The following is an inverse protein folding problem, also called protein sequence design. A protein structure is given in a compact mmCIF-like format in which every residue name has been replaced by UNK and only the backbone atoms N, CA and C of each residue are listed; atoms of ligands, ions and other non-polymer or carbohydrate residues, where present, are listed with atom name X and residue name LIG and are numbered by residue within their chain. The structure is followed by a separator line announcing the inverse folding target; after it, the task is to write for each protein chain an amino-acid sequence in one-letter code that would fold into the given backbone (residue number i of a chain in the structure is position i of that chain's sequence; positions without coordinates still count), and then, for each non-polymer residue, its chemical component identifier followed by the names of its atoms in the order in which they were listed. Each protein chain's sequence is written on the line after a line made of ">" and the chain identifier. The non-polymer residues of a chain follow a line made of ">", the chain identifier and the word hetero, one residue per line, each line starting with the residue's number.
data_IF_312259352198
#
_entry.id   IF_312259352198
#
_cell.length_a   1.000
_cell.length_b   1.000
_cell.length_c   1.000
_cell.angle_alpha   90.00
_cell.angle_beta   90.00
_cell.angle_gamma   90.00
#
_symmetry.space_group_name_H-M   'P 1'
#
loop_
_entity.id
_entity.type
_entity.pdbx_description
1 polymer ?
#
# COMPACT_ATOMS: atom_id res chain seq x y z
N UNK A 1 15.04 -51.61 -20.78
CA UNK A 1 14.98 -51.05 -19.75
C UNK A 1 16.35 -50.22 -19.40
N UNK A 2 16.21 -48.78 -19.19
CA UNK A 2 17.16 -47.92 -19.48
C UNK A 2 17.12 -47.43 -17.99
N UNK A 3 18.62 -48.22 -17.11
CA UNK A 3 18.61 -48.12 -16.26
C UNK A 3 19.30 -46.42 -16.04
N UNK A 4 18.37 -45.35 -15.25
CA UNK A 4 18.66 -44.04 -15.30
C UNK A 4 19.75 -44.45 -14.01
N UNK A 5 20.81 -43.95 -14.52
CA UNK A 5 22.13 -43.44 -13.59
C UNK A 5 21.42 -42.41 -12.64
N UNK A 6 21.61 -42.91 -11.38
CA UNK A 6 21.34 -41.63 -10.14
C UNK A 6 22.55 -40.87 -10.61
N UNK A 7 22.76 -39.97 -10.92
CA UNK A 7 23.69 -39.25 -10.67
C UNK A 7 24.17 -38.55 -9.29
N UNK A 8 24.92 -38.96 -8.49
CA UNK A 8 25.57 -38.57 -6.87
C UNK A 8 25.57 -36.67 -7.16
N UNK A 9 25.53 -36.49 -8.09
CA UNK A 9 25.84 -35.02 -7.71
C UNK A 9 24.34 -34.24 -8.14
N UNK A 10 23.57 -35.10 -8.28
CA UNK A 10 22.26 -34.04 -8.86
C UNK A 10 21.51 -33.87 -7.86
N UNK A 11 21.61 -33.98 -6.27
CA UNK A 11 20.77 -33.36 -5.61
C UNK A 11 21.45 -32.15 -5.07
N UNK A 12 23.17 -32.19 -5.30
CA UNK A 12 24.21 -30.69 -5.15
C UNK A 12 23.91 -29.82 -6.26
N UNK A 13 23.75 -30.27 -7.13
CA UNK A 13 23.15 -29.18 -8.28
C UNK A 13 21.97 -28.84 -7.90
N UNK A 14 20.79 -29.56 -6.87
CA UNK A 14 19.35 -29.10 -7.06
C UNK A 14 19.74 -27.99 -6.08
N UNK A 15 20.30 -28.32 -5.04
CA UNK A 15 20.30 -27.55 -4.20
C UNK A 15 21.01 -25.95 -4.25
N UNK A 16 21.97 -25.78 -5.21
CA UNK A 16 23.08 -25.22 -5.67
C UNK A 16 21.82 -24.04 -6.67
N UNK A 17 20.78 -24.53 -7.40
CA UNK A 17 19.96 -23.91 -7.69
C UNK A 17 18.57 -23.48 -7.18
N UNK A 18 18.40 -23.92 -5.96
CA UNK A 18 17.60 -23.70 -5.08
C UNK A 18 18.55 -22.45 -4.50
N UNK A 19 19.43 -22.73 -4.01
CA UNK A 19 20.31 -21.16 -3.17
C UNK A 19 20.06 -20.40 -4.06
N UNK A 20 20.83 -20.24 -5.47
CA UNK A 20 20.58 -19.38 -6.37
C UNK A 20 20.03 -18.43 -6.64
N UNK A 21 18.20 -18.83 -6.75
CA UNK A 21 16.93 -18.69 -7.04
C UNK A 21 16.38 -17.96 -5.72
N UNK A 22 16.87 -18.48 -4.61
CA UNK A 22 16.42 -17.80 -3.40
C UNK A 22 17.46 -16.01 -2.98
N UNK A 23 18.80 -16.39 -3.37
CA UNK A 23 19.36 -15.15 -3.22
C UNK A 23 18.94 -14.33 -4.49
N UNK A 24 18.73 -14.56 -5.86
CA UNK A 24 17.88 -13.42 -6.69
C UNK A 24 16.63 -12.96 -6.33
N UNK A 25 15.85 -13.87 -6.08
CA UNK A 25 14.48 -13.47 -5.54
C UNK A 25 14.84 -12.39 -4.33
N UNK A 26 16.11 -13.11 -3.58
CA UNK A 26 15.88 -11.91 -1.95
C UNK A 26 16.33 -10.41 -2.31
N UNK A 27 17.38 -10.78 -3.29
CA UNK A 27 17.74 -9.71 -3.83
C UNK A 27 17.01 -8.73 -4.32
N UNK A 28 16.72 -9.02 -5.66
CA UNK A 28 15.22 -8.49 -6.22
C UNK A 28 13.95 -7.86 -5.28
N UNK A 29 13.26 -8.83 -4.35
CA UNK A 29 12.22 -8.17 -3.51
C UNK A 29 12.86 -7.38 -2.11
N UNK A 30 14.53 -7.11 -1.75
CA UNK A 30 15.00 -6.49 -1.02
C UNK A 30 15.27 -4.87 -1.77
N UNK A 31 15.79 -4.92 -3.16
CA UNK A 31 15.93 -3.78 -3.79
C UNK A 31 15.14 -3.08 -4.38
N UNK A 32 13.94 -3.81 -5.18
CA UNK A 32 13.16 -3.09 -6.24
C UNK A 32 11.66 -2.91 -5.59
N UNK A 33 11.56 -4.79 -5.27
CA UNK A 33 9.69 -4.50 -5.34
C UNK A 33 9.73 -5.17 -3.59
N UNK A 34 8.34 -4.80 -3.33
CA UNK A 34 7.83 -5.32 -1.55
C UNK A 34 6.55 -5.44 -2.38
N UNK A 35 5.75 -6.83 -1.68
CA UNK A 35 4.42 -7.42 -2.25
C UNK A 35 4.09 -6.92 -0.69
N UNK A 36 2.67 -6.37 -0.80
CA UNK A 36 2.21 -5.74 0.32
C UNK A 36 0.79 -6.43 -0.22
N UNK A 37 -0.13 -6.40 0.99
CA UNK A 37 -1.59 -6.81 0.61
C UNK A 37 -2.48 -5.70 1.48
N UNK A 38 -3.52 -5.83 1.25
CA UNK A 38 -4.24 -4.20 1.49
C UNK A 38 -5.41 -4.84 2.67
N UNK A 39 -4.84 -4.30 3.95
CA UNK A 39 -5.97 -4.79 5.19
C UNK A 39 -6.96 -3.96 5.77
N UNK A 40 -7.16 -2.46 4.93
CA UNK A 40 -8.19 -1.71 5.22
C UNK A 40 -9.05 -0.77 4.27
N UNK A 41 -10.09 -0.68 4.07
CA UNK A 41 -10.92 0.07 2.93
C UNK A 41 -10.50 1.59 3.10
N UNK A 42 -9.52 2.28 3.32
CA UNK A 42 -9.22 3.49 3.25
C UNK A 42 -9.21 3.83 1.80
N UNK A 43 -8.17 3.11 0.98
CA UNK A 43 -8.48 3.52 -0.49
C UNK A 43 -9.23 3.11 -1.45
N UNK A 44 -11.13 2.31 -0.78
CA UNK A 44 -11.96 1.78 -1.44
C UNK A 44 -12.10 3.01 -2.32
N UNK A 45 -12.33 2.99 -3.55
CA UNK A 45 -12.43 1.76 -4.96
C UNK A 45 -11.50 1.43 -5.61
N UNK A 46 -10.33 2.35 -5.22
CA UNK A 46 -8.76 2.22 -5.97
C UNK A 46 -8.34 1.32 -5.62
N UNK A 47 -8.30 1.02 -4.51
CA UNK A 47 -7.62 -0.70 -3.80
C UNK A 47 -8.96 -1.22 -3.03
N UNK A 48 -9.04 -2.95 -3.05
CA UNK A 48 -10.10 -3.24 -2.25
C UNK A 48 -9.31 -4.45 -1.32
N UNK A 49 -10.28 -4.40 0.04
CA UNK A 49 -9.44 -5.03 0.96
C UNK A 49 -9.25 -6.42 0.65
N UNK A 50 -7.85 -7.06 0.93
CA UNK A 50 -7.46 -8.41 0.42
C UNK A 50 -6.78 -8.10 -0.87
N UNK A 51 -6.68 -6.56 -1.85
CA UNK A 51 -6.03 -6.71 -2.60
C UNK A 51 -4.08 -6.73 -2.43
N UNK A 52 -3.38 -8.01 -3.61
CA UNK A 52 -2.01 -7.54 -3.20
C UNK A 52 -1.83 -6.99 -4.08
N UNK A 53 -0.67 -6.36 -4.01
CA UNK A 53 0.74 -5.59 -4.75
C UNK A 53 1.21 -5.16 -4.72
N UNK A 54 2.35 -4.49 -5.93
CA UNK A 54 4.22 -4.48 -5.48
C UNK A 54 4.10 -3.23 -5.37
N UNK A 55 5.15 -2.90 -4.65
CA UNK A 55 5.48 -1.53 -4.18
C UNK A 55 6.76 -1.45 -4.76
N UNK A 56 7.00 -0.35 -6.00
CA UNK A 56 8.22 0.38 -6.23
C UNK A 56 8.94 1.01 -5.51
N UNK A 57 10.01 0.21 -4.86
CA UNK A 57 10.67 1.44 -3.51
C UNK A 57 11.59 2.03 -4.03
N UNK A 58 12.27 1.98 -5.92
CA UNK A 58 12.83 3.18 -6.40
C UNK A 58 11.81 4.78 -6.77
N UNK A 59 10.92 4.19 -7.20
CA UNK A 59 9.87 5.63 -7.70
C UNK A 59 10.45 6.55 -6.61
N UNK A 60 10.39 6.74 -6.11
CA UNK A 60 10.67 8.20 -5.14
C UNK A 60 12.14 8.51 -4.44
N UNK A 61 13.17 7.03 -4.90
CA UNK A 61 14.14 7.22 -4.02
C UNK A 61 14.13 6.66 -3.42
N UNK A 62 15.72 5.81 -2.84
CA UNK A 62 15.96 5.08 -1.81
C UNK A 62 16.27 5.18 -0.22
N UNK A 63 15.25 5.32 0.75
CA UNK A 63 15.73 5.50 2.12
C UNK A 63 15.73 4.46 2.50
N UNK A 64 15.88 4.90 4.32
CA UNK A 64 15.92 3.91 5.21
C UNK A 64 14.94 3.10 5.55
N UNK A 65 13.78 3.54 4.93
CA UNK A 65 12.36 2.98 4.77
C UNK A 65 12.10 1.97 3.59
N UNK A 66 13.49 1.73 2.72
CA UNK A 66 13.24 0.96 1.61
C UNK A 66 14.25 -0.59 1.89
N UNK A 67 14.85 -0.35 3.32
CA UNK A 67 15.73 -1.34 3.57
C UNK A 67 14.80 -2.79 4.27
N UNK A 68 15.49 -3.76 4.05
CA UNK A 68 15.00 -5.37 4.65
C UNK A 68 14.88 -4.64 6.36
N UNK A 69 14.15 -5.38 7.11
CA UNK A 69 14.61 -5.68 8.21
C UNK A 69 14.29 -7.38 8.36
N UNK A 70 15.30 -8.16 8.81
CA UNK A 70 14.81 -9.56 8.83
C UNK A 70 15.14 -10.06 10.47
N UNK A 71 14.15 -10.83 10.61
CA UNK A 71 13.77 -11.49 11.89
C UNK A 71 13.73 -12.49 11.63
N UNK A 72 14.59 -13.22 12.33
CA UNK A 72 14.89 -14.86 12.86
C UNK A 72 14.28 -15.55 13.99
N UNK A 73 13.53 -15.56 14.01
CA UNK A 73 12.85 -15.63 15.72
C UNK A 73 13.70 -17.10 16.34
N UNK A 74 13.74 -18.08 15.20
CA UNK A 74 14.76 -19.53 15.67
C UNK A 74 16.03 -19.29 16.38
N UNK A 75 16.74 -18.37 16.11
CA UNK A 75 18.01 -18.18 16.04
C UNK A 75 18.39 -16.61 17.67
N UNK A 76 17.18 -16.12 17.19
CA UNK A 76 17.24 -14.62 17.90
C UNK A 76 17.69 -13.43 17.45
N UNK A 77 18.06 -13.50 15.68
CA UNK A 77 18.65 -13.11 14.93
C UNK A 77 17.45 -11.44 14.48
N UNK A 78 17.70 -10.14 15.30
CA UNK A 78 16.66 -9.22 14.58
C UNK A 78 17.63 -8.40 14.15
N UNK A 79 17.70 -8.05 12.79
CA UNK A 79 18.06 -7.42 12.31
C UNK A 79 17.20 -5.61 11.53
N UNK A 80 17.34 -4.63 11.92
CA UNK A 80 15.91 -3.52 11.89
C UNK A 80 16.94 -2.73 10.36
N UNK A 81 16.04 -2.17 10.08
CA UNK A 81 16.26 -1.21 8.86
C UNK A 81 17.48 -0.38 9.07
N UNK A 82 17.46 0.11 10.39
CA UNK A 82 18.02 1.06 10.84
C UNK A 82 19.38 0.16 10.94
N UNK A 83 20.00 -1.03 10.90
CA UNK A 83 21.12 -1.75 11.33
C UNK A 83 21.76 -1.77 10.14
N UNK A 84 21.00 -2.10 8.69
CA UNK A 84 21.55 -2.14 7.88
C UNK A 84 21.81 -1.14 6.74
N UNK A 85 21.05 0.01 6.82
CA UNK A 85 21.33 1.24 6.16
C UNK A 85 21.26 2.53 6.97
N UNK A 86 21.59 2.63 8.34
CA UNK A 86 21.75 3.42 8.93
C UNK A 86 23.01 5.24 8.49
N UNK A 87 23.57 4.69 7.60
CA UNK A 87 23.94 5.63 6.40
C UNK A 87 22.64 6.82 5.93
N UNK A 88 21.42 6.06 5.49
CA UNK A 88 20.15 6.60 4.74
C UNK A 88 19.33 6.66 5.87
N UNK A 89 19.70 7.06 7.14
CA UNK A 89 18.83 7.79 8.58
C UNK A 89 18.43 8.91 8.40
N UNK A 90 19.20 9.85 7.92
CA UNK A 90 18.45 11.24 7.84
C UNK A 90 17.44 11.26 6.72
N UNK A 91 16.26 12.27 7.21
CA UNK A 91 15.31 12.11 6.80
C UNK A 91 15.52 12.97 5.21
N UNK A 92 16.53 13.39 5.20
CA UNK A 92 16.87 13.90 3.95
C UNK A 92 18.01 13.37 2.55
N UNK A 93 18.32 12.19 3.52
CA UNK A 93 19.25 10.95 2.40
C UNK A 93 18.37 10.42 1.63
N UNK A 94 18.22 10.03 0.60
CA UNK A 94 17.83 9.39 -0.74
C UNK A 94 18.81 9.66 -1.58
N UNK A 95 18.65 8.05 -1.70
CA UNK A 95 19.35 7.98 -3.36
C UNK A 95 18.34 7.67 -4.32
N UNK A 96 18.61 8.77 -4.99
CA UNK A 96 17.61 8.72 -6.49
C UNK A 96 16.94 9.60 -6.17
N UNK A 97 17.10 10.22 -5.17
CA UNK A 97 15.98 11.33 -4.83
C UNK A 97 14.73 12.31 -5.78
N UNK A 98 13.44 11.52 -6.19
CA UNK A 98 12.52 11.57 -6.61
C UNK A 98 11.18 12.33 -5.62
N UNK A 99 10.59 13.35 -6.10
CA UNK A 99 9.22 13.98 -5.44
C UNK A 99 8.12 12.98 -5.94
N UNK A 100 7.13 12.79 -5.30
CA UNK A 100 5.65 12.64 -5.72
C UNK A 100 4.99 13.73 -6.21
N UNK A 101 4.15 12.94 -7.18
CA UNK A 101 3.42 14.23 -7.67
C UNK A 101 1.80 13.84 -6.87
N UNK A 102 0.74 15.10 -7.25
CA UNK A 102 -0.57 14.93 -6.92
C UNK A 102 -1.16 14.06 -7.41
N UNK A 103 -2.42 13.10 -6.46
CA UNK A 103 -2.83 12.06 -7.27
C UNK A 103 -2.18 10.69 -6.87
N UNK A 104 -0.59 10.62 -6.83
CA UNK A 104 0.13 9.67 -6.94
C UNK A 104 -0.55 8.70 -5.20
N UNK A 105 -0.56 7.08 -5.70
CA UNK A 105 -0.60 6.04 -4.52
C UNK A 105 0.36 6.79 -3.97
N UNK A 106 1.05 6.63 -3.17
CA UNK A 106 2.23 6.30 -2.23
C UNK A 106 2.02 5.60 -0.97
N UNK A 107 3.38 4.61 -0.45
CA UNK A 107 3.38 4.02 0.79
C UNK A 107 4.37 4.76 1.67
N UNK A 108 4.11 4.71 3.00
CA UNK A 108 5.07 5.53 3.42
C UNK A 108 5.02 4.67 5.19
N UNK A 109 6.03 5.28 5.41
CA UNK A 109 5.86 4.83 7.20
C UNK A 109 5.72 5.72 7.75
N UNK A 110 4.75 5.51 8.81
CA UNK A 110 3.63 6.02 9.81
C UNK A 110 4.93 6.70 11.34
N UNK A 111 5.12 8.16 11.17
CA UNK A 111 6.01 8.23 11.97
C UNK A 111 5.64 8.14 13.39
N UNK A 112 4.76 7.96 13.83
CA UNK A 112 4.38 7.41 15.25
C UNK A 112 4.02 6.02 15.94
N UNK A 113 3.71 5.11 14.64
CA UNK A 113 2.90 3.88 14.73
C UNK A 113 3.81 2.93 14.14
N UNK A 114 5.33 3.19 13.50
CA UNK A 114 6.20 3.05 12.41
C UNK A 114 5.49 1.75 11.34
N UNK A 115 4.23 2.12 11.35
CA UNK A 115 3.96 1.04 10.41
C UNK A 115 3.00 1.72 9.37
N UNK A 116 3.54 0.39 7.76
CA UNK A 116 3.20 1.30 6.18
C UNK A 116 2.25 1.25 5.84
N UNK A 117 2.00 2.52 5.78
CA UNK A 117 0.35 3.01 5.42
C UNK A 117 0.50 3.54 3.47
N UNK A 118 -0.97 3.15 3.13
CA UNK A 118 -1.26 3.60 1.95
C UNK A 118 -1.85 4.66 1.41
N UNK A 119 -1.65 5.65 0.87
CA UNK A 119 -2.36 6.62 0.87
C UNK A 119 -2.41 7.54 -0.65
N UNK A 120 -3.27 8.16 -0.88
CA UNK A 120 -3.33 9.55 -2.37
C UNK A 120 -2.85 10.33 -1.53
N UNK A 121 -1.74 11.35 -2.41
CA UNK A 121 -1.25 12.05 -2.37
C UNK A 121 -2.19 13.28 -2.80
N UNK A 122 -2.44 13.92 -2.11
CA UNK A 122 -3.54 15.46 -2.59
C UNK A 122 -2.98 16.74 -2.35
N UNK A 123 -1.73 16.97 -1.01
CA UNK A 123 -0.99 17.97 -1.35
C UNK A 123 0.76 18.15 -1.30
N UNK A 124 0.66 18.89 -1.77
CA UNK A 124 2.21 18.85 -2.21
C UNK A 124 2.74 20.04 -0.85
N UNK A 125 4.04 19.74 -0.67
CA UNK A 125 5.19 21.01 0.04
C UNK A 125 4.40 22.70 -0.53
N UNK A 126 3.82 23.21 0.48
CA UNK A 126 3.20 24.69 0.31
C UNK A 126 2.00 24.69 0.36
N UNK A 127 1.15 23.84 0.24
CA UNK A 127 -0.26 23.56 -0.27
C UNK A 127 -0.86 23.97 0.80
N UNK A 128 -1.69 24.39 0.80
CA UNK A 128 -2.91 24.67 2.35
C UNK A 128 -4.01 23.90 2.09
N UNK A 129 -4.22 22.86 2.88
CA UNK A 129 -5.11 21.50 2.44
C UNK A 129 -6.27 21.78 3.49
N UNK A 130 -7.33 21.70 3.12
CA UNK A 130 -8.68 21.88 4.03
C UNK A 130 -9.94 20.91 3.62
N UNK A 131 -10.30 20.03 4.72
CA UNK A 131 -11.74 19.36 3.99
C UNK A 131 -13.04 20.13 4.66
N UNK A 132 -13.65 20.71 4.22
CA UNK A 132 -15.07 21.11 4.80
C UNK A 132 -16.52 20.57 4.00
N UNK A 133 -17.03 19.93 4.84
CA UNK A 133 -18.67 19.31 4.35
C UNK A 133 -18.14 18.15 3.23
N UNK A 134 -17.06 17.37 3.90
CA UNK A 134 -16.32 16.71 3.10
C UNK A 134 -15.88 16.76 1.33
N UNK A 135 -16.03 18.20 1.55
CA UNK A 135 -14.93 18.44 0.12
C UNK A 135 -13.58 18.94 0.03
N UNK A 136 -12.98 18.76 -0.44
CA UNK A 136 -11.51 18.79 -0.38
C UNK A 136 -11.56 20.35 -0.88
N UNK A 137 -10.86 20.56 0.04
CA UNK A 137 -9.96 22.18 -0.52
C UNK A 137 -8.21 22.13 -0.47
N UNK A 138 -8.28 23.02 -1.59
CA UNK A 138 -6.50 22.71 -1.95
C UNK A 138 -6.46 24.64 -2.26
N UNK A 139 -5.63 25.50 -1.41
CA UNK A 139 -5.36 26.66 -1.85
C UNK A 139 -6.56 27.52 -1.58
N UNK A 140 -7.33 27.40 -1.41
CA UNK A 140 -8.75 27.64 -0.53
C UNK A 140 -9.69 27.52 -1.61
N UNK A 141 -9.36 26.93 -3.23
CA UNK A 141 -10.25 26.28 -3.88
C UNK A 141 -10.73 24.86 -3.44
N UNK A 142 -12.18 24.84 -3.80
CA UNK A 142 -12.68 23.23 -3.97
C UNK A 142 -12.21 22.33 -4.96
N UNK A 143 -12.12 21.19 -4.71
CA UNK A 143 -11.74 20.35 -5.96
C UNK A 143 -12.96 19.92 -6.83
N UNK A 144 -13.10 19.76 -7.85
CA UNK A 144 -14.23 19.55 -8.69
C UNK A 144 -14.91 18.38 -8.47
N UNK A 145 -16.33 18.18 -8.14
CA UNK A 145 -16.30 16.78 -7.77
C UNK A 145 -17.81 16.05 -8.56
N UNK A 146 -17.95 15.08 -8.82
CA UNK A 146 -18.80 14.39 -9.91
C UNK A 146 -19.68 13.48 -9.68
N UNK A 147 -20.79 13.37 -9.46
CA UNK A 147 -21.38 12.21 -8.75
C UNK A 147 -21.71 11.19 -9.37
N UNK A 148 -21.51 10.14 -9.55
CA UNK A 148 -21.78 9.13 -10.39
C UNK A 148 -22.17 7.86 -9.92
N UNK A 149 -22.45 6.75 -10.07
CA UNK A 149 -23.23 5.53 -9.69
C UNK A 149 -22.59 5.03 -8.66
N UNK A 150 -23.24 4.57 -7.10
CA UNK A 150 -23.35 4.61 -6.22
C UNK A 150 -22.35 2.68 -6.10
N UNK A 151 -21.26 3.02 -5.35
CA UNK A 151 -20.31 1.53 -5.19
C UNK A 151 -21.08 0.83 -4.03
N UNK A 152 -21.32 -0.82 -4.88
CA UNK A 152 -21.38 -1.88 -4.20
C UNK A 152 -20.87 -2.58 -3.49
N UNK A 153 -21.03 -3.09 -2.61
CA UNK A 153 -20.44 -4.34 -1.73
C UNK A 153 -20.92 -4.72 -1.26
N UNK A 154 -20.87 -6.77 -1.01
CA UNK A 154 -21.84 -7.13 -0.14
C UNK A 154 -21.32 -6.91 1.55
N UNK A 155 -21.93 -6.94 2.25
CA UNK A 155 -22.36 -6.65 3.82
C UNK A 155 -21.87 -7.97 4.02
N UNK A 156 -20.51 -8.01 4.05
CA UNK A 156 -20.01 -9.62 4.85
C UNK A 156 -18.67 -8.75 5.62
N UNK A 157 -17.87 -9.52 6.76
CA UNK A 157 -16.68 -8.77 7.50
C UNK A 157 -15.66 -9.27 6.22
N UNK A 158 -15.12 -8.36 6.54
CA UNK A 158 -13.45 -8.01 5.84
C UNK A 158 -12.71 -8.05 6.85
N UNK A 159 -11.29 -8.34 5.83
CA UNK A 159 -9.92 -8.05 5.93
C UNK A 159 -9.99 -8.94 7.41
N UNK A 160 -8.29 -8.67 7.95
CA UNK A 160 -8.02 -9.38 9.14
C UNK A 160 -9.12 -9.53 10.23
N UNK A 161 -9.23 -8.26 10.61
CA UNK A 161 -10.17 -7.49 12.13
C UNK A 161 -11.40 -7.74 11.67
N UNK A 162 -11.83 -8.97 10.91
CA UNK A 162 -13.50 -9.42 10.28
C UNK A 162 -14.48 -7.67 10.22
N UNK A 163 -14.13 -6.61 9.89
CA UNK A 163 -15.01 -5.46 10.37
C UNK A 163 -15.88 -5.74 9.48
N UNK A 164 -17.13 -4.71 9.48
CA UNK A 164 -17.88 -4.75 8.49
C UNK A 164 -18.07 -3.34 8.24
N UNK A 165 -18.20 -3.24 6.58
CA UNK A 165 -18.08 -2.51 5.89
C UNK A 165 -19.20 -1.13 6.66
N UNK A 166 -18.91 0.14 6.46
CA UNK A 166 -19.93 1.23 6.72
C UNK A 166 -20.40 1.25 5.56
N UNK A 167 -21.99 1.30 5.51
CA UNK A 167 -22.79 1.56 4.22
C UNK A 167 -23.55 3.12 4.55
N UNK A 168 -24.01 3.88 3.62
CA UNK A 168 -25.05 4.81 3.74
C UNK A 168 -26.37 4.06 3.96
N UNK A 169 -27.11 3.07 3.06
CA UNK A 169 -27.76 2.33 3.82
C UNK A 169 -28.23 1.52 4.42
N UNK A 170 -29.02 0.90 5.10
CA UNK A 170 -29.50 0.28 6.06
C UNK A 170 -29.11 -1.12 5.57
N UNK A 171 -27.76 -2.22 5.74
CA UNK A 171 -28.42 -3.48 5.34
C UNK A 171 -28.84 -4.48 6.03
N UNK A 172 -30.01 -5.37 5.72
CA UNK A 172 -30.49 -6.46 6.58
C UNK A 172 -29.86 -7.60 6.66
N UNK A 173 -28.96 -7.30 7.49
CA UNK A 173 -28.01 -9.10 7.35
C UNK A 173 -26.69 -9.20 6.68
N UNK A 174 -26.16 -10.12 7.58
CA UNK A 174 -24.84 -10.87 6.00
C UNK A 174 -25.42 -11.12 4.91
N UNK A 175 -24.31 -10.74 3.55
CA UNK A 175 -24.48 -10.87 2.23
C UNK A 175 -25.72 -9.82 1.43
N UNK A 176 -26.89 -8.48 2.27
CA UNK A 176 -26.84 -7.87 1.44
C UNK A 176 -26.27 -6.80 1.06
N UNK A 177 -26.67 -6.04 0.02
CA UNK A 177 -25.95 -5.44 -0.26
C UNK A 177 -25.23 -4.06 0.65
N UNK A 178 -24.75 -3.27 0.46
CA UNK A 178 -23.97 -2.17 1.09
C UNK A 178 -23.74 -1.21 -0.03
N UNK A 179 -24.34 -0.13 0.41
CA UNK A 179 -24.13 0.89 -0.64
C UNK A 179 -23.49 2.33 -0.24
N UNK A 180 -23.11 2.89 -0.92
CA UNK A 180 -22.38 4.19 -0.92
C UNK A 180 -22.11 5.52 -1.84
N UNK A 181 -22.56 6.35 -1.22
CA UNK A 181 -22.22 7.31 -2.47
C UNK A 181 -20.77 7.55 -2.82
N UNK A 182 -20.64 7.83 -4.06
CA UNK A 182 -19.35 7.46 -5.18
C UNK A 182 -19.25 8.42 -5.86
N UNK A 183 -18.22 9.31 -5.61
CA UNK A 183 -17.86 10.71 -6.48
C UNK A 183 -16.66 10.71 -7.10
N UNK A 184 -16.60 11.20 -8.77
CA UNK A 184 -14.89 11.79 -8.70
C UNK A 184 -14.19 12.92 -8.43
N UNK A 185 -13.44 12.63 -7.63
CA UNK A 185 -12.69 13.89 -7.65
C UNK A 185 -11.57 14.17 -8.51
N UNK A 186 -11.58 15.27 -9.49
CA UNK A 186 -10.46 16.14 -9.96
C UNK A 186 -9.65 16.95 -9.03
N UNK A 187 -8.41 16.42 -9.06
CA UNK A 187 -7.43 17.23 -8.10
C UNK A 187 -6.68 18.58 -9.19
N UNK A 188 -5.81 19.53 -8.80
CA UNK A 188 -6.06 20.70 -9.85
C UNK A 188 -5.08 20.45 -10.68
N UNK A 189 -4.10 19.11 -10.97
CA UNK A 189 -3.06 19.04 -11.79
C UNK A 189 -3.92 18.14 -12.67
N UNK A 190 -5.48 18.19 -12.80
CA UNK A 190 -6.14 17.00 -13.84
C UNK A 190 -6.27 15.60 -13.31
N UNK A 191 -5.56 15.13 -12.83
CA UNK A 191 -6.08 13.91 -11.77
C UNK A 191 -7.12 13.74 -11.22
N UNK A 192 -7.63 12.72 -11.90
CA UNK A 192 -9.06 11.95 -11.34
C UNK A 192 -9.01 11.00 -10.81
N UNK A 193 -9.97 11.00 -9.30
CA UNK A 193 -10.16 9.26 -8.54
C UNK A 193 -11.01 9.38 -8.05
N UNK A 194 -11.97 8.52 -7.53
CA UNK A 194 -12.93 7.77 -6.74
C UNK A 194 -12.87 8.07 -5.57
N UNK A 195 -13.59 8.75 -5.10
CA UNK A 195 -14.07 8.77 -3.53
C UNK A 195 -15.61 8.32 -3.18
N UNK A 196 -15.39 7.72 -2.05
CA UNK A 196 -16.47 7.28 -1.02
C UNK A 196 -16.82 8.07 -0.32
N UNK A 197 -18.21 8.08 -0.40
CA UNK A 197 -18.89 8.82 1.16
C UNK A 197 -19.91 8.17 1.99
N UNK A 198 -19.99 8.19 3.27
CA UNK A 198 -20.71 7.51 3.80
C UNK A 198 -21.77 8.50 4.89
N UNK A 199 -22.00 9.31 3.92
CA UNK A 199 -22.72 10.58 5.28
C UNK A 199 -21.91 11.49 5.95
N UNK A 200 -22.62 12.26 6.61
CA UNK A 200 -21.87 12.81 7.65
C UNK A 200 -22.12 12.12 8.45
N UNK A 201 -20.96 11.92 9.89
CA UNK A 201 -20.53 11.45 10.68
C UNK A 201 -20.76 13.34 11.89
N UNK A 202 -21.60 13.03 12.57
CA UNK A 202 -21.73 13.42 13.82
C UNK A 202 -20.09 13.36 14.38
N UNK A 203 -19.70 14.05 15.08
CA UNK A 203 -18.25 13.85 15.99
C UNK A 203 -18.65 14.34 17.21
#
# INVERSE_FOLDING_TARGET
>A
MAQTAKDPNGIVETIKTVVYALLIAGIFRTLFFQPFWIPSGSMKDTLLIGDFLFVNKMAYGYSYASCPSIIIPAVGLNIDAKDVCGALRDDNQRLWAGLPERGDVVVFRHPASGRDYIKRLTGLPGDRVQVKDGVLYINDAPVALEDVAAFEETYAPQGPLKSMPRCENAPTGNGSICQKSRQIETLPNGVAHSILNIGIQST
#
